data_IF_921711864902
#
_entry.id   IF_921711864902
#
_cell.length_a   1.000
_cell.length_b   1.000
_cell.length_c   1.000
_cell.angle_alpha   90.00
_cell.angle_beta   90.00
_cell.angle_gamma   90.00
#
_symmetry.space_group_name_H-M   'P 1'
#
loop_
_entity.id
_entity.type
_entity.pdbx_description
1 polymer ?
#
# COMPACT_ATOMS: atom_id res chain seq x y z
N UNK A 1 -9.27 15.27 -0.14
CA UNK A 1 -9.78 13.79 -1.06
C UNK A 1 -10.65 12.98 -0.38
N UNK A 2 -11.71 12.42 -1.01
CA UNK A 2 -12.44 11.16 -0.20
C UNK A 2 -12.65 9.85 -1.14
N UNK A 3 -11.97 9.09 -0.17
CA UNK A 3 -11.50 7.97 -1.08
C UNK A 3 -12.19 6.97 -1.86
N UNK A 4 -13.53 7.18 -1.22
CA UNK A 4 -14.60 5.93 -1.97
C UNK A 4 -14.95 7.08 -2.94
N UNK A 5 -15.42 8.35 -3.94
CA UNK A 5 -15.43 9.05 -4.50
C UNK A 5 -14.42 9.31 -5.71
N UNK A 6 -13.11 8.83 -5.11
CA UNK A 6 -12.30 9.05 -6.29
C UNK A 6 -11.49 7.65 -7.12
N UNK A 7 -11.86 6.96 -6.06
CA UNK A 7 -11.61 5.03 -6.48
C UNK A 7 -12.86 4.51 -7.32
N UNK A 8 -14.12 5.25 -7.12
CA UNK A 8 -15.05 4.51 -7.68
C UNK A 8 -15.90 5.01 -8.73
N UNK A 9 -14.95 6.09 -9.24
CA UNK A 9 -15.02 6.44 -10.93
C UNK A 9 -15.08 6.04 -12.31
N UNK A 10 -15.85 4.64 -12.36
CA UNK A 10 -16.03 3.89 -12.95
C UNK A 10 -14.83 3.54 -14.42
N UNK A 11 -13.94 3.74 -13.90
CA UNK A 11 -12.82 3.37 -14.95
C UNK A 11 -12.66 2.14 -15.14
N UNK A 12 -11.82 1.94 -16.62
CA UNK A 12 -11.75 0.44 -17.42
C UNK A 12 -10.53 -0.32 -16.82
N UNK A 13 -9.89 0.31 -16.20
CA UNK A 13 -8.87 -0.52 -15.12
C UNK A 13 -8.78 -0.06 -13.81
N UNK A 14 -8.38 -0.50 -12.89
CA UNK A 14 -7.78 -0.01 -11.74
C UNK A 14 -7.04 0.79 -11.51
N UNK A 15 -6.41 1.72 -10.34
CA UNK A 15 -5.87 2.88 -10.23
C UNK A 15 -4.37 1.84 -9.93
N UNK A 16 -3.42 2.77 -10.38
CA UNK A 16 -2.08 2.60 -10.23
C UNK A 16 -1.19 2.92 -9.36
N UNK A 17 -0.69 2.66 -8.10
CA UNK A 17 -0.10 3.14 -7.22
C UNK A 17 1.29 3.02 -6.87
N UNK A 18 2.22 3.71 -7.58
CA UNK A 18 3.56 3.59 -8.02
C UNK A 18 4.35 3.64 -6.31
N UNK A 19 5.31 2.34 -5.97
CA UNK A 19 6.00 2.48 -4.84
C UNK A 19 7.08 3.01 -4.90
N UNK A 20 7.58 4.27 -3.96
CA UNK A 20 8.84 4.99 -3.73
C UNK A 20 9.43 4.66 -2.28
N UNK A 21 10.59 3.90 -2.52
CA UNK A 21 11.04 3.94 -1.23
C UNK A 21 12.78 4.82 -1.56
N UNK A 22 12.11 5.20 -0.17
CA UNK A 22 13.33 6.38 -0.10
C UNK A 22 14.26 5.90 1.25
N UNK A 23 14.77 4.35 1.41
CA UNK A 23 15.61 3.22 2.13
C UNK A 23 16.56 3.19 1.73
N UNK A 24 17.52 3.85 2.91
CA UNK A 24 19.81 3.52 2.57
C UNK A 24 19.66 2.06 1.68
N UNK A 25 18.75 1.23 2.10
CA UNK A 25 19.17 -0.33 2.32
C UNK A 25 17.76 -0.82 1.08
N UNK A 26 17.19 -0.08 0.32
CA UNK A 26 15.90 -0.59 -0.70
C UNK A 26 17.16 -1.77 -1.44
N UNK A 27 16.69 -3.15 -1.34
CA UNK A 27 17.12 -4.29 -2.01
C UNK A 27 16.31 -3.96 -3.19
N UNK A 28 15.59 -3.64 -3.48
CA UNK A 28 14.42 -3.73 -5.07
C UNK A 28 15.21 -2.29 -5.95
N UNK A 29 16.03 -1.85 -5.33
CA UNK A 29 16.36 -0.41 -5.88
C UNK A 29 17.36 0.40 -5.89
N UNK A 30 18.34 -0.40 -4.62
CA UNK A 30 19.72 -0.32 -4.81
C UNK A 30 20.02 0.95 -3.88
N UNK A 31 19.40 1.85 -3.13
CA UNK A 31 19.46 3.20 -2.81
C UNK A 31 19.27 3.93 -3.28
N UNK A 32 18.81 3.81 -4.45
CA UNK A 32 18.54 4.83 -5.52
C UNK A 32 18.15 5.88 -5.48
N UNK A 33 17.26 5.76 -4.79
CA UNK A 33 15.96 6.65 -4.66
C UNK A 33 16.31 7.84 -3.53
N UNK A 34 17.33 7.54 -2.44
CA UNK A 34 17.33 8.36 -1.06
C UNK A 34 17.74 9.72 -0.77
N UNK A 35 17.74 10.61 -2.39
CA UNK A 35 18.56 11.51 -2.59
C UNK A 35 16.93 12.61 -3.02
N UNK A 36 16.45 14.01 -2.86
CA UNK A 36 15.33 14.35 -3.48
C UNK A 36 15.18 14.60 -4.81
N UNK A 37 16.09 14.89 -5.70
CA UNK A 37 16.31 14.74 -6.90
C UNK A 37 16.28 13.51 -7.63
N UNK A 38 16.69 12.46 -7.07
CA UNK A 38 16.15 11.17 -7.87
C UNK A 38 15.16 10.46 -7.22
N UNK A 39 14.53 10.81 -6.33
CA UNK A 39 13.36 10.41 -5.88
C UNK A 39 11.88 11.22 -6.79
N UNK A 40 12.22 12.80 -7.24
CA UNK A 40 11.77 13.29 -7.74
C UNK A 40 11.38 12.55 -9.30
N UNK A 41 12.96 12.64 -9.63
CA UNK A 41 12.68 11.93 -11.12
C UNK A 41 12.12 10.29 -11.34
N UNK A 42 12.43 9.74 -10.37
CA UNK A 42 11.87 8.33 -10.64
C UNK A 42 9.92 8.55 -10.14
N UNK A 43 9.74 9.46 -9.54
CA UNK A 43 8.33 9.61 -8.88
C UNK A 43 7.72 10.17 -10.75
N UNK A 44 8.14 11.45 -11.38
CA UNK A 44 7.77 12.03 -12.71
C UNK A 44 8.10 10.38 -13.53
N UNK A 45 9.10 9.93 -13.54
CA UNK A 45 8.91 8.61 -14.41
C UNK A 45 7.88 7.33 -14.54
N UNK A 46 7.27 7.48 -12.97
CA UNK A 46 6.49 6.14 -12.76
C UNK A 46 4.86 6.97 -12.66
N UNK A 47 4.65 8.22 -13.20
CA UNK A 47 3.39 9.22 -13.48
C UNK A 47 3.45 8.92 -14.96
N UNK A 48 4.46 9.56 -15.58
CA UNK A 48 4.66 9.04 -17.01
C UNK A 48 4.45 7.96 -17.91
N UNK A 49 4.55 7.05 -17.03
CA UNK A 49 4.33 5.92 -16.85
C UNK A 49 3.14 5.28 -16.83
N UNK A 50 1.88 5.98 -15.96
CA UNK A 50 0.54 6.18 -16.16
C UNK A 50 0.53 5.47 -14.89
N UNK A 51 1.12 6.14 -13.55
CA UNK A 51 0.77 5.62 -12.21
C UNK A 51 -0.29 7.22 -12.19
N UNK A 52 -1.38 6.55 -11.45
CA UNK A 52 -2.68 7.46 -10.76
C UNK A 52 -1.89 8.03 -9.59
N UNK A 53 -1.38 7.38 -8.79
CA UNK A 53 -0.82 8.52 -7.42
C UNK A 53 0.79 7.80 -7.12
N UNK A 54 1.48 8.02 -6.27
CA UNK A 54 2.76 7.57 -5.68
C UNK A 54 2.80 7.68 -4.16
N UNK A 55 2.98 6.33 -3.41
CA UNK A 55 3.39 6.22 -1.96
C UNK A 55 4.65 6.04 -1.93
N UNK A 56 5.26 7.14 -1.09
CA UNK A 56 6.42 7.12 -0.65
C UNK A 56 6.23 6.64 1.35
N UNK A 57 7.30 5.38 0.91
CA UNK A 57 8.07 4.70 2.02
C UNK A 57 9.25 5.23 2.48
N UNK A 58 9.76 5.30 3.88
CA UNK A 58 11.13 5.60 4.51
C UNK A 58 11.51 4.53 5.06
N UNK A 59 10.49 3.66 5.57
CA UNK A 59 11.12 2.86 6.57
C UNK A 59 10.89 1.24 5.73
N UNK A 60 11.56 0.53 6.01
CA UNK A 60 11.78 -1.01 5.12
C UNK A 60 10.52 -2.15 6.38
N UNK A 61 9.24 -1.86 5.61
CA UNK A 61 8.65 -3.19 5.93
C UNK A 61 8.79 -4.32 5.54
N UNK A 62 9.98 -4.99 5.20
CA UNK A 62 10.17 -6.43 4.52
C UNK A 62 10.75 -7.56 5.99
N UNK A 63 10.68 -8.22 5.91
CA UNK A 63 10.54 -9.32 6.97
C UNK A 63 12.04 -9.49 7.24
N UNK A 64 12.58 -8.95 8.57
CA UNK A 64 14.38 -9.19 9.00
C UNK A 64 14.30 -7.33 9.43
N UNK A 65 13.79 -6.82 8.51
CA UNK A 65 14.08 -5.05 8.27
C UNK A 65 14.22 -4.50 10.17
N UNK A 66 15.39 -3.84 10.48
CA UNK A 66 15.25 -3.29 11.53
C UNK A 66 14.01 -1.61 11.68
N UNK A 67 13.42 -1.71 12.97
CA UNK A 67 12.71 -0.75 13.18
C UNK A 67 13.06 0.29 13.26
N UNK A 68 13.15 1.89 13.09
CA UNK A 68 13.66 3.49 12.98
C UNK A 68 12.77 4.13 13.17
N UNK A 69 13.10 4.85 14.54
CA UNK A 69 12.84 5.73 15.23
C UNK A 69 11.87 7.23 13.96
N UNK A 70 10.58 7.75 15.11
CA UNK A 70 9.91 8.33 13.93
C UNK A 70 10.89 9.38 13.12
N UNK A 71 11.62 10.16 14.51
CA UNK A 71 12.55 11.20 14.02
C UNK A 71 13.38 10.79 12.52
N UNK A 72 13.57 9.76 12.84
CA UNK A 72 14.35 9.41 11.86
C UNK A 72 14.00 9.22 10.25
N UNK A 73 12.71 8.41 10.52
CA UNK A 73 11.98 8.70 9.55
C UNK A 73 11.49 9.68 8.52
N UNK A 74 10.98 10.60 9.68
CA UNK A 74 10.56 12.33 9.16
C UNK A 74 12.36 12.75 8.71
N UNK A 75 13.46 12.27 9.28
CA UNK A 75 14.74 12.72 7.97
C UNK A 75 15.13 12.64 7.18
N UNK A 76 14.23 11.23 6.46
CA UNK A 76 14.14 10.80 5.49
C UNK A 76 13.12 11.28 4.82
N UNK A 77 12.07 11.08 4.83
CA UNK A 77 10.73 11.81 4.30
C UNK A 77 10.68 13.18 3.72
N UNK A 78 10.72 13.95 4.72
CA UNK A 78 10.75 15.87 4.84
C UNK A 78 10.93 15.95 3.18
N UNK A 79 12.70 15.44 3.48
CA UNK A 79 12.96 16.55 2.14
C UNK A 79 13.09 16.31 0.93
N UNK A 80 12.14 14.52 1.09
CA UNK A 80 11.31 13.74 -0.29
C UNK A 80 10.43 14.72 -0.84
N UNK A 81 9.09 14.80 0.49
CA UNK A 81 8.10 15.08 -0.26
C UNK A 81 7.87 16.95 -0.34
N UNK A 82 8.76 17.47 0.60
CA UNK A 82 9.16 18.82 0.26
C UNK A 82 9.72 18.83 -1.31
N UNK A 83 9.84 18.57 -2.26
CA UNK A 83 10.57 18.14 -4.01
C UNK A 83 9.24 17.52 -4.57
N UNK A 84 8.67 16.59 -4.03
CA UNK A 84 7.98 15.44 -5.25
C UNK A 84 6.58 16.05 -5.03
N UNK A 85 5.85 16.73 -3.71
CA UNK A 85 4.50 17.40 -3.48
C UNK A 85 3.95 17.84 -4.62
N UNK A 86 5.09 19.34 -4.44
CA UNK A 86 4.28 20.13 -5.49
C UNK A 86 4.86 20.57 -6.96
N UNK A 87 5.82 19.04 -7.52
CA UNK A 87 5.97 19.16 -8.48
C UNK A 87 5.39 17.48 -9.78
N UNK A 88 4.44 17.19 -8.68
CA UNK A 88 3.45 16.17 -9.10
C UNK A 88 1.60 16.49 -9.47
N UNK A 89 1.12 16.63 -10.37
CA UNK A 89 -0.53 16.53 -10.13
C UNK A 89 -0.95 15.54 -10.39
N UNK A 90 0.08 14.45 -9.47
CA UNK A 90 -0.94 13.22 -8.77
C UNK A 90 -1.12 12.95 -7.46
N UNK A 91 -2.02 12.66 -6.84
CA UNK A 91 -2.28 12.62 -5.51
C UNK A 91 -0.68 11.86 -4.74
N UNK A 92 -0.26 12.16 -3.40
CA UNK A 92 0.65 11.22 -3.17
C UNK A 92 0.31 10.64 -1.72
N UNK A 93 0.68 9.61 -1.41
CA UNK A 93 0.24 8.87 -0.52
C UNK A 93 1.76 8.30 0.51
N UNK A 94 1.84 8.52 1.63
CA UNK A 94 2.99 7.98 2.69
C UNK A 94 2.76 6.72 3.61
N UNK A 95 3.65 5.53 3.23
CA UNK A 95 3.49 4.34 3.54
C UNK A 95 4.25 4.67 5.32
N UNK A 96 3.64 4.38 6.13
CA UNK A 96 3.98 4.78 7.60
C UNK A 96 2.89 3.97 8.35
N UNK A 97 3.31 3.63 9.42
CA UNK A 97 2.77 3.08 10.73
C UNK A 97 2.41 3.98 12.33
N UNK A 98 3.34 5.23 11.80
CA UNK A 98 3.83 5.68 12.76
C UNK A 98 2.70 7.49 12.58
N UNK A 99 2.18 7.44 13.73
CA UNK A 99 0.63 8.28 13.68
C UNK A 99 1.72 10.20 13.60
N UNK A 100 2.38 10.12 13.98
CA UNK A 100 3.31 11.07 14.09
C UNK A 100 3.86 11.48 12.88
N UNK A 101 4.21 10.64 12.19
CA UNK A 101 5.03 10.79 11.26
C UNK A 101 4.07 10.83 9.67
N UNK A 102 2.62 10.10 9.94
CA UNK A 102 1.51 10.49 9.12
C UNK A 102 1.07 11.90 9.30
N UNK A 103 0.96 12.90 10.34
CA UNK A 103 0.21 13.50 10.89
C UNK A 103 1.68 14.54 10.01
N UNK A 104 2.66 14.34 10.06
CA UNK A 104 3.59 15.65 9.39
C UNK A 104 4.07 15.42 7.75
N UNK A 105 3.23 14.13 7.74
CA UNK A 105 3.53 14.42 5.93
C UNK A 105 2.10 14.64 5.50
N UNK A 106 0.41 14.67 6.34
CA UNK A 106 -0.29 15.28 5.63
C UNK A 106 -0.36 16.79 5.53
N UNK A 107 0.23 17.57 7.09
CA UNK A 107 0.58 18.95 7.19
C UNK A 107 1.85 19.21 5.73
N UNK A 108 2.38 18.72 5.35
CA UNK A 108 3.12 18.72 3.94
C UNK A 108 2.83 18.49 2.77
N UNK A 109 1.42 17.92 2.76
CA UNK A 109 0.77 17.72 1.59
C UNK A 109 0.25 16.80 0.56
N UNK A 110 0.27 15.22 2.13
CA UNK A 110 0.34 13.89 1.46
C UNK A 110 -0.93 14.01 1.56
N UNK A 111 -1.73 13.22 0.98
CA UNK A 111 -3.38 12.90 0.47
C UNK A 111 -3.82 11.89 1.24
N UNK A 112 -2.96 10.51 1.65
CA UNK A 112 -3.56 9.62 1.70
C UNK A 112 -2.38 8.88 2.74
N UNK A 113 -2.88 8.44 4.13
CA UNK A 113 -2.14 6.99 4.63
C UNK A 113 -2.03 6.05 4.75
N UNK A 114 -1.34 5.58 3.99
CA UNK A 114 -0.91 3.66 4.25
C UNK A 114 -0.66 3.17 5.26
N UNK A 115 -1.37 3.06 6.31
CA UNK A 115 -1.07 2.35 7.14
C UNK A 115 -0.73 0.64 6.62
N UNK A 116 0.50 0.14 6.64
CA UNK A 116 0.92 -1.41 6.48
C UNK A 116 0.74 -2.47 7.42
N UNK A 117 0.35 -1.97 9.06
CA UNK A 117 0.42 -2.35 10.14
C UNK A 117 -0.87 -2.86 11.04
N UNK A 118 -2.06 -2.16 10.13
CA UNK A 118 -3.22 -2.27 10.87
C UNK A 118 -3.39 -1.41 11.69
N UNK A 119 -3.33 0.11 11.91
CA UNK A 119 -3.97 0.50 12.97
C UNK A 119 -3.35 0.31 14.81
N UNK A 120 -1.21 -0.73 13.92
CA UNK A 120 -0.60 -0.90 15.53
C UNK A 120 -0.60 0.61 16.36
N UNK A 121 -0.36 1.33 15.81
CA UNK A 121 -0.36 2.47 16.68
C UNK A 121 -1.50 3.45 17.13
N UNK A 122 -2.25 3.51 18.11
CA UNK A 122 -3.29 4.01 18.81
C UNK A 122 -3.48 5.13 18.57
N UNK A 123 -2.45 6.31 18.05
CA UNK A 123 -3.07 7.28 17.81
C UNK A 123 -3.14 7.13 16.14
N UNK A 124 -2.90 6.44 15.06
CA UNK A 124 -2.90 6.51 14.15
C UNK A 124 -4.60 6.90 13.49
N UNK A 125 -5.96 6.46 14.26
CA UNK A 125 -7.14 6.01 13.99
C UNK A 125 -7.43 7.80 14.24
N UNK A 126 -7.01 8.48 15.62
CA UNK A 126 -7.73 9.58 15.73
C UNK A 126 -6.89 10.83 15.08
N UNK A 127 -5.32 10.55 14.38
CA UNK A 127 -5.12 11.33 13.46
C UNK A 127 -5.23 11.50 12.13
N UNK A 128 -5.95 10.47 11.95
CA UNK A 128 -6.56 10.25 10.35
C UNK A 128 -7.80 10.90 10.61
N UNK A 129 -8.74 10.81 11.14
CA UNK A 129 -10.08 11.48 11.38
C UNK A 129 -9.93 12.71 12.16
N UNK A 130 -8.88 13.62 12.56
CA UNK A 130 -8.41 14.98 12.34
C UNK A 130 -8.21 15.25 11.67
N UNK A 131 -6.90 15.01 10.81
CA UNK A 131 -7.09 15.12 9.62
C UNK A 131 -7.85 15.14 8.40
N UNK A 132 -9.08 14.25 8.44
CA UNK A 132 -10.00 14.25 7.38
C UNK A 132 -9.54 13.68 6.12
N UNK A 133 -8.42 12.47 6.18
CA UNK A 133 -7.80 11.96 5.04
C UNK A 133 -8.16 10.99 5.11
N UNK A 134 -7.89 10.05 3.45
CA UNK A 134 -8.20 8.80 3.19
C UNK A 134 -6.52 7.79 3.76
N UNK A 135 -7.52 6.66 4.86
CA UNK A 135 -6.21 5.55 5.97
C UNK A 135 -6.79 4.63 5.18
N UNK A 136 -5.81 3.77 4.44
CA UNK A 136 -5.56 2.37 4.00
C UNK A 136 -5.67 1.78 5.51
N UNK A 137 -6.11 0.63 5.83
CA UNK A 137 -6.41 -0.57 6.39
C UNK A 137 -5.98 -1.72 6.16
N UNK A 138 -4.69 -2.17 7.06
CA UNK A 138 -4.12 -3.43 6.29
C UNK A 138 -4.29 -4.70 6.96
N UNK A 139 -4.85 -5.54 6.81
CA UNK A 139 -4.65 -6.78 7.35
C UNK A 139 -3.32 -7.36 7.79
N UNK A 140 -2.58 -7.69 8.10
CA UNK A 140 -1.14 -7.80 9.53
C UNK A 140 -1.15 -8.87 10.20
N UNK A 141 -0.37 -10.16 9.48
CA UNK A 141 -0.47 -11.37 10.89
C UNK A 141 1.16 -11.22 11.30
N UNK A 142 1.36 -11.45 12.39
CA UNK A 142 2.95 -11.38 13.04
C UNK A 142 3.55 -9.92 13.29
N UNK A 143 4.62 -10.61 12.86
CA UNK A 143 5.81 -9.26 12.80
C UNK A 143 6.71 -9.46 11.75
N UNK A 144 7.07 -8.21 11.37
CA UNK A 144 8.47 -8.70 9.95
C UNK A 144 9.44 -9.47 10.20
N UNK A 145 9.64 -10.17 11.36
CA UNK A 145 10.31 -11.41 11.87
C UNK A 145 9.86 -12.39 11.67
N UNK A 146 8.40 -12.58 11.80
CA UNK A 146 7.67 -13.84 11.70
C UNK A 146 7.11 -14.13 10.21
N UNK A 147 7.09 -13.43 9.55
CA UNK A 147 6.04 -13.35 8.19
C UNK A 147 6.47 -14.90 7.38
N UNK A 148 7.72 -14.88 7.49
CA UNK A 148 8.51 -16.25 6.67
C UNK A 148 8.04 -17.72 7.19
N UNK A 149 8.39 -17.14 8.32
CA UNK A 149 7.31 -18.41 9.86
C UNK A 149 6.43 -19.19 10.06
N UNK A 150 5.70 -18.28 10.58
CA UNK A 150 4.28 -17.78 11.05
C UNK A 150 3.08 -17.70 10.09
N UNK A 151 2.45 -18.87 9.68
CA UNK A 151 1.64 -18.44 8.54
C UNK A 151 -0.01 -18.53 9.15
N UNK A 152 -1.29 -17.59 8.79
CA UNK A 152 -2.04 -17.97 8.82
C UNK A 152 -3.22 -19.32 9.12
N UNK A 153 -3.62 -20.05 9.73
CA UNK A 153 -4.00 -21.01 9.91
C UNK A 153 -5.56 -20.43 9.56
N UNK A 154 -5.85 -21.72 8.84
CA UNK A 154 -7.67 -21.83 8.58
C UNK A 154 -7.67 -21.28 6.70
N UNK A 155 -9.37 -20.53 6.73
CA UNK A 155 -9.56 -19.46 6.13
C UNK A 155 -9.39 -17.92 5.97
N UNK A 156 -8.18 -17.81 4.99
CA UNK A 156 -7.48 -16.91 4.99
C UNK A 156 -8.62 -15.78 4.71
N UNK A 157 -9.32 -16.03 3.71
CA UNK A 157 -10.47 -14.43 3.10
C UNK A 157 -11.20 -14.34 4.63
N UNK A 158 -11.53 -15.39 5.32
CA UNK A 158 -12.37 -14.96 6.40
C UNK A 158 -11.50 -13.94 7.84
N UNK A 159 -10.47 -14.37 7.97
CA UNK A 159 -9.15 -14.25 9.46
C UNK A 159 -8.93 -12.84 8.89
N UNK A 160 -8.62 -12.18 6.99
CA UNK A 160 -8.23 -11.19 6.66
C UNK A 160 -9.36 -10.15 6.89
N UNK A 161 -10.86 -10.93 6.66
CA UNK A 161 -11.94 -10.02 6.68
C UNK A 161 -12.29 -9.57 8.27
N UNK A 162 -12.40 -10.69 8.87
CA UNK A 162 -12.35 -10.31 10.40
C UNK A 162 -11.46 -9.48 11.04
N UNK A 163 -10.26 -9.85 10.50
CA UNK A 163 -9.27 -8.43 11.34
C UNK A 163 -9.57 -7.14 10.66
N UNK A 164 -10.04 -6.55 9.33
CA UNK A 164 -10.08 -5.38 8.87
C UNK A 164 -11.19 -4.68 9.29
N UNK A 165 -12.39 -5.88 9.37
CA UNK A 165 -13.46 -4.97 9.99
C UNK A 165 -13.66 -4.88 11.56
N UNK A 166 -12.79 -5.50 12.23
CA UNK A 166 -12.38 -5.51 13.90
C UNK A 166 -11.68 -3.65 13.56
N UNK A 167 -10.81 -3.36 12.67
CA UNK A 167 -10.00 -2.34 12.74
C UNK A 167 -10.89 -1.57 11.85
N UNK A 168 -11.78 -1.62 11.30
CA UNK A 168 -12.92 -0.41 10.62
C UNK A 168 -13.67 -0.03 11.56
N UNK A 169 -14.20 -0.62 12.75
CA UNK A 169 -14.50 -0.15 13.88
C UNK A 169 -14.25 0.42 14.90
N UNK A 170 -12.67 0.30 14.84
CA UNK A 170 -11.94 1.10 15.99
C UNK A 170 -11.64 2.34 15.18
N UNK A 171 -11.55 2.18 13.78
CA UNK A 171 -11.29 3.71 12.77
C UNK A 171 -12.51 4.75 13.18
N UNK A 172 -13.96 4.44 13.30
CA UNK A 172 -15.17 4.86 13.53
C UNK A 172 -14.90 5.10 14.50
N UNK A 173 -14.71 4.54 15.86
CA UNK A 173 -14.59 4.64 16.77
C UNK A 173 -13.76 6.34 17.51
N UNK A 174 -12.57 6.08 16.24
CA UNK A 174 -12.39 7.14 16.47
C UNK A 174 -12.18 8.49 15.65
N UNK A 175 -13.65 8.40 14.98
CA UNK A 175 -14.28 9.21 13.72
C UNK A 175 -13.66 9.43 12.65
N UNK A 176 -13.11 8.28 12.17
CA UNK A 176 -12.94 8.00 10.75
C UNK A 176 -14.14 7.79 9.89
N UNK A 177 -14.19 8.89 9.10
CA UNK A 177 -15.89 8.49 8.46
C UNK A 177 -15.57 7.15 7.10
N UNK A 178 -16.69 6.76 6.92
CA UNK A 178 -16.29 5.21 5.88
C UNK A 178 -16.30 5.95 4.44
N UNK A 179 -16.29 6.98 3.98
CA UNK A 179 -15.58 7.56 2.79
C UNK A 179 -14.11 7.97 2.69
N UNK A 180 -13.35 7.51 3.97
CA UNK A 180 -11.51 7.74 3.51
C UNK A 180 -11.19 6.35 4.24
N UNK A 181 -12.07 5.20 4.10
CA UNK A 181 -11.65 3.75 4.47
C UNK A 181 -11.21 3.00 2.99
N UNK A 182 -10.00 2.65 3.25
CA UNK A 182 -9.37 1.80 1.81
C UNK A 182 -9.04 0.83 2.53
N UNK A 183 -9.41 -0.39 2.40
CA UNK A 183 -8.81 -1.68 2.56
C UNK A 183 -7.79 -2.21 1.95
N UNK A 184 -6.97 -3.26 2.66
CA UNK A 184 -6.29 -4.02 2.42
C UNK A 184 -6.22 -5.45 2.68
N UNK A 185 -6.14 -6.20 2.47
CA UNK A 185 -6.14 -7.62 2.62
C UNK A 185 -4.67 -8.31 3.07
N UNK A 186 -3.58 -7.21 2.61
CA UNK A 186 -1.93 -7.98 3.45
C UNK A 186 -1.98 -9.34 2.61
N UNK A 187 -1.56 -9.05 1.07
CA UNK A 187 -1.14 -9.81 0.44
C UNK A 187 0.41 -10.03 1.03
N UNK A 188 1.13 -11.91 1.25
CA UNK A 188 1.98 -11.98 1.81
C UNK A 188 2.67 -11.47 2.98
N UNK A 189 1.74 -11.04 3.84
CA UNK A 189 2.19 -10.75 5.28
C UNK A 189 1.48 -11.24 6.38
N UNK A 190 2.13 -12.96 6.55
CA UNK A 190 1.88 -13.71 7.29
C UNK A 190 0.84 -14.92 6.42
N UNK A 191 0.71 -14.82 4.68
CA UNK A 191 0.13 -15.88 4.18
C UNK A 191 0.94 -16.68 3.68
N UNK A 192 0.32 -18.03 3.62
CA UNK A 192 1.02 -18.65 2.25
C UNK A 192 1.25 -18.64 0.92
N UNK A 193 1.98 -19.28 -0.15
CA UNK A 193 1.45 -18.93 -1.64
C UNK A 193 0.14 -19.24 -1.86
N UNK A 194 -0.59 -20.25 -1.50
CA UNK A 194 -1.94 -20.76 -1.88
C UNK A 194 -2.84 -19.60 -1.18
N UNK A 195 -2.71 -19.01 0.06
CA UNK A 195 -3.62 -18.28 0.28
C UNK A 195 -3.17 -17.07 -0.03
N UNK A 196 -2.27 -16.60 -0.60
CA UNK A 196 -2.06 -15.48 -1.46
C UNK A 196 -2.71 -15.47 -2.77
N UNK A 197 -2.49 -16.28 -3.32
CA UNK A 197 -3.26 -16.58 -4.49
C UNK A 197 -5.01 -16.32 -4.56
N UNK A 198 -5.56 -17.03 -3.35
CA UNK A 198 -6.87 -17.18 -3.04
C UNK A 198 -7.22 -15.58 -2.62
N UNK A 199 -6.38 -15.00 -1.89
CA UNK A 199 -7.03 -13.43 -1.96
C UNK A 199 -6.96 -12.43 -3.35
N UNK A 200 -6.12 -12.50 -3.82
CA UNK A 200 -5.90 -12.21 -5.48
C UNK A 200 -7.24 -12.35 -6.44
N UNK A 201 -7.73 -13.91 -6.36
CA UNK A 201 -8.81 -14.20 -7.21
C UNK A 201 -10.18 -13.79 -6.26
N UNK A 202 -10.34 -13.14 -4.67
CA UNK A 202 -11.15 -12.90 -4.31
C UNK A 202 -11.09 -11.35 -3.83
N UNK A 203 -10.83 -10.46 -4.55
CA UNK A 203 -10.12 -9.51 -4.10
C UNK A 203 -11.74 -8.78 -4.09
N UNK A 204 -12.63 -8.30 -4.14
CA UNK A 204 -13.89 -8.32 -4.33
C UNK A 204 -14.20 -8.64 -2.76
N UNK A 205 -14.13 -9.41 -1.67
CA UNK A 205 -14.62 -9.86 -1.02
C UNK A 205 -14.23 -8.86 0.19
N UNK A 206 -13.20 -8.37 -0.06
CA UNK A 206 -12.51 -6.91 1.10
C UNK A 206 -13.37 -5.75 0.85
N UNK A 207 -13.95 -5.51 -0.07
CA UNK A 207 -14.81 -4.18 -0.34
C UNK A 207 -15.84 -4.00 0.41
N UNK A 208 -16.56 -5.63 1.38
CA UNK A 208 -17.53 -5.32 1.96
C UNK A 208 -18.83 -5.07 1.43
N UNK A 209 -19.14 -5.64 0.46
CA UNK A 209 -20.21 -5.47 -0.27
C UNK A 209 -20.13 -4.35 -1.15
N UNK A 210 -18.77 -3.70 -1.62
CA UNK A 210 -18.53 -2.50 -2.68
C UNK A 210 -18.75 -1.29 -1.33
N UNK A 211 -18.49 -1.28 -0.18
CA UNK A 211 -18.61 -0.47 0.49
C UNK A 211 -17.34 0.36 0.23
N UNK A 212 -16.32 -0.56 0.79
CA UNK A 212 -14.78 0.57 0.72
C UNK A 212 -14.08 0.11 -0.70
N UNK A 213 -13.09 1.12 -0.98
CA UNK A 213 -12.29 0.90 -2.58
C UNK A 213 -11.28 -0.51 -1.89
N UNK A 214 -10.58 -1.58 -2.56
CA UNK A 214 -9.47 -2.41 -2.10
C UNK A 214 -8.28 -1.97 -2.69
N UNK A 215 -7.23 -2.22 -2.07
CA UNK A 215 -5.80 -2.16 -2.52
C UNK A 215 -5.30 -3.30 -1.91
N UNK A 216 -4.68 -3.71 -3.32
CA UNK A 216 -3.79 -4.68 -3.27
C UNK A 216 -2.02 -4.61 -3.59
N UNK A 217 -1.52 -5.24 -3.33
CA UNK A 217 -0.17 -4.98 -3.39
C UNK A 217 0.71 -5.92 -3.38
N UNK A 218 0.42 -7.04 -4.27
CA UNK A 218 1.66 -8.01 -5.12
C UNK A 218 2.84 -7.82 -5.85
N UNK A 219 2.81 -6.50 -5.68
CA UNK A 219 4.35 -6.32 -6.32
C UNK A 219 5.22 -7.11 -5.61
N UNK A 220 6.61 -7.79 -6.66
CA UNK A 220 7.77 -8.67 -6.10
C UNK A 220 7.84 -9.53 -4.60
N UNK A 221 6.28 -10.18 -4.42
CA UNK A 221 6.64 -10.80 -3.16
C UNK A 221 6.89 -12.21 -3.58
N UNK A 222 6.49 -12.95 -2.47
CA UNK A 222 7.53 -14.52 -2.90
C UNK A 222 6.55 -15.39 -3.30
N UNK A 223 5.28 -15.18 -3.14
CA UNK A 223 4.02 -15.99 -3.70
C UNK A 223 4.41 -16.15 -5.34
N UNK A 224 4.51 -15.13 -5.50
CA UNK A 224 4.72 -14.74 -7.21
C UNK A 224 5.58 -15.95 -7.92
N UNK A 225 6.45 -16.89 -7.23
CA UNK A 225 7.45 -17.37 -8.19
C UNK A 225 6.58 -18.79 -8.00
N UNK A 226 6.03 -19.07 -7.34
CA UNK A 226 4.89 -20.03 -6.89
C UNK A 226 3.54 -19.75 -8.11
N UNK A 227 2.74 -19.10 -7.59
CA UNK A 227 1.97 -18.20 -8.92
C UNK A 227 1.69 -18.33 -10.35
N UNK A 228 3.07 -18.03 -10.38
CA UNK A 228 3.63 -17.62 -11.94
C UNK A 228 5.19 -18.24 -12.43
N UNK A 229 5.21 -19.85 -12.33
CA UNK A 229 6.16 -19.99 -12.64
C UNK A 229 7.21 -19.64 -13.51
N UNK A 230 8.32 -19.91 -13.67
CA UNK A 230 9.10 -18.98 -14.63
C UNK A 230 9.15 -17.65 -15.37
N UNK A 231 8.12 -16.88 -15.04
CA UNK A 231 8.18 -15.94 -15.31
C UNK A 231 8.97 -14.36 -14.73
N UNK A 232 9.73 -13.84 -15.44
CA UNK A 232 10.08 -12.77 -14.67
C UNK A 232 9.43 -11.57 -13.95
N UNK A 233 9.84 -11.24 -11.93
CA UNK A 233 9.43 -10.70 -11.05
C UNK A 233 8.49 -9.25 -11.42
N UNK A 234 8.67 -8.99 -12.09
CA UNK A 234 7.98 -7.80 -12.69
C UNK A 234 6.69 -8.37 -13.57
N UNK A 235 7.20 -9.06 -14.71
CA UNK A 235 5.96 -9.86 -15.29
C UNK A 235 4.63 -10.56 -14.61
N UNK A 236 5.58 -11.17 -13.52
CA UNK A 236 4.61 -11.95 -12.76
C UNK A 236 4.20 -11.08 -11.72
N UNK A 237 4.24 -9.62 -11.70
CA UNK A 237 3.69 -9.02 -10.65
C UNK A 237 2.22 -8.42 -11.53
N UNK A 238 2.38 -8.32 -12.91
CA UNK A 238 1.55 -7.63 -13.85
C UNK A 238 0.58 -8.70 -14.10
N UNK A 239 0.92 -9.99 -13.78
CA UNK A 239 -0.38 -11.00 -14.27
C UNK A 239 -1.02 -10.79 -13.14
N UNK A 240 -0.39 -11.14 -11.80
CA UNK A 240 -0.97 -10.73 -10.58
C UNK A 240 -2.08 -9.29 -10.21
N UNK A 241 -1.31 -8.74 -10.98
CA UNK A 241 -2.24 -7.49 -10.72
C UNK A 241 -3.72 -7.72 -11.65
N UNK A 242 -3.01 -8.52 -12.51
CA UNK A 242 -4.14 -8.42 -13.72
C UNK A 242 -5.39 -9.43 -12.99
N UNK A 243 -5.20 -10.44 -12.57
CA UNK A 243 -6.13 -11.25 -11.81
C UNK A 243 -6.60 -10.69 -10.50
N UNK A 244 -5.85 -9.83 -10.03
CA UNK A 244 -6.43 -8.82 -8.22
C UNK A 244 -7.88 -7.87 -9.58
N UNK A 245 -7.20 -7.21 -10.38
CA UNK A 245 -7.94 -6.20 -10.95
C UNK A 245 -9.60 -6.75 -11.64
N UNK A 246 -9.62 -8.26 -12.25
CA UNK A 246 -10.31 -9.03 -12.32
C UNK A 246 -11.44 -9.49 -11.37
N UNK A 247 -10.60 -9.53 -9.99
CA UNK A 247 -11.49 -9.98 -9.43
C UNK A 247 -11.73 -9.00 -7.89
N UNK A 248 -12.05 -7.52 -8.69
CA UNK A 248 -12.37 -6.65 -8.24
C UNK A 248 -11.52 -5.34 -7.09
N UNK A 249 -10.62 -5.46 -7.33
CA UNK A 249 -9.56 -4.66 -7.01
C UNK A 249 -9.14 -3.72 -7.29
N UNK A 250 -9.35 -1.91 -6.69
CA UNK A 250 -10.19 -0.74 -6.86
C UNK A 250 -8.61 -0.28 -7.25
N UNK A 251 -7.01 -0.73 -7.12
CA UNK A 251 -5.82 -0.15 -6.70
C UNK A 251 -4.68 -1.26 -6.38
N UNK A 252 -3.93 -1.09 -7.39
CA UNK A 252 -2.85 -1.79 -7.19
C UNK A 252 -1.51 -0.70 -7.10
N UNK A 253 -0.81 -1.83 -6.08
CA UNK A 253 0.49 -0.66 -5.46
C UNK A 253 2.09 -1.86 -5.96
N UNK A 254 2.60 -1.07 -6.87
CA UNK A 254 3.26 -1.70 -7.93
C UNK A 254 4.69 -0.79 -7.73
N UNK A 255 5.70 -1.62 -8.04
CA UNK A 255 7.20 -0.94 -8.53
C UNK A 255 7.18 -0.69 -9.91
N UNK A 256 7.49 -1.61 -10.69
CA UNK A 256 7.50 -1.11 -12.55
C UNK A 256 5.86 -0.91 -13.03
N UNK A 257 5.53 0.31 -12.78
CA UNK A 257 4.46 0.97 -13.07
C UNK A 257 4.11 0.48 -14.88
N UNK A 258 5.16 0.83 -15.50
CA UNK A 258 5.21 0.26 -16.81
C UNK A 258 4.38 -1.01 -17.52
N UNK A 259 5.32 -1.76 -16.85
CA UNK A 259 4.88 -3.25 -16.96
C UNK A 259 3.43 -3.37 -16.87
N UNK A 260 3.14 -3.01 -15.75
CA UNK A 260 1.85 -2.81 -15.03
C UNK A 260 0.60 -2.50 -15.58
N UNK A 261 1.00 -1.58 -16.22
CA UNK A 261 0.04 -0.77 -17.41
C UNK A 261 -0.29 -1.17 -18.56
N UNK A 262 0.95 -2.00 -18.98
CA UNK A 262 0.69 -2.74 -20.51
C UNK A 262 0.17 -3.52 -20.28
N UNK A 263 0.04 -4.62 -19.24
CA UNK A 263 -0.81 -5.53 -19.11
C UNK A 263 -1.68 -4.95 -18.77
N UNK A 264 -2.29 -4.22 -18.09
CA UNK A 264 -4.02 -3.96 -18.21
C UNK A 264 -4.46 -3.45 -19.22
N UNK A 265 -3.90 -2.79 -20.18
CA UNK A 265 -4.13 -2.16 -21.00
C UNK A 265 -4.67 -3.31 -22.30
#
# INVERSE_FOLDING_TARGET
MRATDFFRGGRSRPFIMGVLNVTPDSFSDGGLWNSPGRALAHACDMVDAGADMIDIGAESTRPGADKISAEEELRRLMPILSEVIPSLDVPVSVDTYKASVAEAAVEAGVSIINDVWGLSDPEMAPTAARLDVPLVIMSSFGSSKTFKTDFIQGDILRYAGDFILEKIDLAHGAGVKDHNIITDPGIGFGTTHEQSMEILRNSSYFSFGGKYPVLVGPSRKRFLSAGFPGMDRDDATAEACAVAGSSGADILRVHDVACTVRRLS
#
